data_IF_609431011469
#
_entry.id   IF_609431011469
#
_cell.length_a   1.000
_cell.length_b   1.000
_cell.length_c   1.000
_cell.angle_alpha   90.00
_cell.angle_beta   90.00
_cell.angle_gamma   90.00
#
_symmetry.space_group_name_H-M   'P 1'
#
loop_
_entity.id
_entity.type
_entity.pdbx_description
1 polymer ?
#
# COMPACT_ATOMS: atom_id res chain seq x y z
N UNK A 1 0.03 -19.30 -1.90
CA UNK A 1 -1.41 -19.10 -1.08
C UNK A 1 -2.26 -17.72 -1.79
N UNK A 2 -3.52 -18.19 -1.91
CA UNK A 2 -4.38 -16.84 -2.68
C UNK A 2 -4.44 -15.88 -1.44
N UNK A 3 -4.01 -15.03 -2.15
CA UNK A 3 -3.98 -13.30 -1.23
C UNK A 3 -5.89 -13.13 -0.88
N UNK A 4 -6.71 -12.64 0.47
CA UNK A 4 -7.49 -12.56 0.83
C UNK A 4 -7.57 -11.23 0.90
N UNK A 5 -8.99 -10.29 0.87
CA UNK A 5 -8.91 -8.97 1.59
C UNK A 5 -9.50 -9.18 2.79
N UNK A 6 -9.11 -8.04 3.64
CA UNK A 6 -9.45 -8.75 5.02
C UNK A 6 -9.24 -7.72 5.81
N UNK A 7 -10.64 -6.90 5.86
CA UNK A 7 -11.03 -5.46 5.86
C UNK A 7 -10.59 -4.94 7.63
N UNK A 8 -9.85 -5.98 8.38
CA UNK A 8 -9.19 -5.14 9.38
C UNK A 8 -7.81 -4.52 9.28
N UNK A 9 -6.96 -5.42 8.57
CA UNK A 9 -5.63 -5.26 8.02
C UNK A 9 -5.71 -4.18 7.07
N UNK A 10 -7.15 -4.05 6.25
CA UNK A 10 -6.62 -3.35 5.15
C UNK A 10 -7.26 -1.77 5.90
N UNK A 11 -8.20 -1.82 7.23
CA UNK A 11 -8.50 -0.45 7.75
C UNK A 11 -6.91 -0.18 8.39
N UNK A 12 -5.72 -1.02 8.67
CA UNK A 12 -5.30 -0.46 9.67
C UNK A 12 -3.86 -0.20 8.59
N UNK A 13 -3.82 -0.78 7.29
CA UNK A 13 -2.76 -0.23 6.21
C UNK A 13 -3.46 1.08 5.50
N UNK A 14 -4.56 1.44 5.44
CA UNK A 14 -4.82 2.67 5.22
C UNK A 14 -4.43 3.71 6.03
N UNK A 15 -3.90 3.25 7.74
CA UNK A 15 -3.83 4.37 8.22
C UNK A 15 -2.07 4.65 8.25
N UNK A 16 -1.49 3.58 8.05
CA UNK A 16 -0.38 3.30 8.08
C UNK A 16 0.28 4.29 6.32
N UNK A 17 -0.63 4.16 5.51
CA UNK A 17 0.10 5.04 4.32
C UNK A 17 -0.18 6.29 4.25
N UNK A 18 -1.16 6.54 5.13
CA UNK A 18 -1.72 7.65 5.49
C UNK A 18 -0.51 8.73 6.37
N UNK A 19 0.03 8.24 7.45
CA UNK A 19 1.23 8.31 8.24
C UNK A 19 2.35 8.79 7.36
N UNK A 20 2.94 7.24 6.34
CA UNK A 20 3.54 7.23 5.66
C UNK A 20 3.83 8.50 4.22
N UNK A 21 2.87 8.71 3.70
CA UNK A 21 2.40 9.94 2.80
C UNK A 21 3.23 11.20 3.71
N UNK A 22 1.98 11.34 5.18
CA UNK A 22 2.24 12.46 5.67
C UNK A 22 4.03 12.99 6.16
N UNK A 23 4.72 11.80 6.71
CA UNK A 23 6.28 12.13 7.21
C UNK A 23 7.08 12.15 6.16
N UNK A 24 6.77 11.63 5.15
CA UNK A 24 7.93 11.70 3.78
C UNK A 24 7.41 12.31 3.10
N UNK A 25 6.21 13.20 3.15
CA UNK A 25 5.97 14.67 2.51
C UNK A 25 5.57 14.04 1.15
N UNK A 26 5.06 13.06 0.70
CA UNK A 26 4.92 12.32 -0.67
C UNK A 26 4.08 13.02 -1.47
N UNK A 27 4.26 13.55 -2.72
CA UNK A 27 3.46 14.58 -3.84
C UNK A 27 3.39 13.87 -5.31
N UNK A 28 4.03 12.42 -5.32
CA UNK A 28 4.03 11.92 -6.30
C UNK A 28 4.03 10.78 -6.08
N UNK A 29 2.91 9.86 -7.41
CA UNK A 29 2.46 8.53 -7.42
C UNK A 29 3.32 7.85 -7.46
N UNK A 30 4.68 7.83 -8.04
CA UNK A 30 5.88 6.95 -8.04
C UNK A 30 6.53 6.53 -6.56
N UNK A 31 6.47 7.81 -5.63
CA UNK A 31 6.67 7.94 -4.41
C UNK A 31 5.86 7.11 -3.25
N UNK A 32 4.44 7.05 -3.59
CA UNK A 32 3.12 6.40 -3.02
C UNK A 32 3.17 4.86 -2.78
N UNK A 33 3.71 4.27 -4.27
CA UNK A 33 4.34 2.71 -4.69
C UNK A 33 5.20 2.18 -3.93
N UNK A 34 6.09 3.28 -3.26
CA UNK A 34 7.72 3.14 -2.42
C UNK A 34 7.15 2.55 -0.76
N UNK A 35 5.48 2.59 -0.80
CA UNK A 35 5.09 1.98 0.44
C UNK A 35 5.21 0.50 0.99
N UNK A 36 6.42 0.25 1.76
CA UNK A 36 6.72 -0.87 2.62
C UNK A 36 6.65 -0.99 4.17
N UNK A 37 5.88 -0.80 4.40
CA UNK A 37 5.35 -0.45 6.06
C UNK A 37 5.02 -1.66 6.67
N UNK A 38 5.27 -2.51 7.76
CA UNK A 38 4.54 -3.83 8.02
C UNK A 38 4.79 -4.63 7.18
N UNK A 39 5.57 -4.89 6.72
CA UNK A 39 5.60 -6.18 5.23
C UNK A 39 4.66 -5.91 3.96
N UNK A 40 4.25 -4.79 3.82
CA UNK A 40 3.06 -4.56 2.68
C UNK A 40 4.31 -4.32 1.76
N UNK A 41 3.65 -4.68 0.22
CA UNK A 41 5.16 -4.28 -0.99
C UNK A 41 4.05 -3.99 -1.72
N UNK A 42 4.46 -3.74 -2.99
CA UNK A 42 3.90 -2.84 -3.89
C UNK A 42 3.67 -4.40 -5.16
N UNK A 43 2.33 -4.50 -5.66
CA UNK A 43 2.42 -5.48 -6.53
C UNK A 43 1.78 -5.16 -8.23
N UNK A 44 3.04 -4.69 -9.02
CA UNK A 44 2.91 -4.57 -9.99
C UNK A 44 1.63 -5.24 -11.10
N UNK A 45 1.75 -6.18 -10.87
CA UNK A 45 1.06 -7.29 -11.71
C UNK A 45 -0.78 -7.03 -11.69
N UNK A 46 -0.52 -6.71 -10.41
CA UNK A 46 -2.51 -6.82 -9.74
C UNK A 46 -2.57 -5.14 -10.21
N UNK A 47 -1.87 -4.36 -10.09
CA UNK A 47 -1.77 -2.99 -10.18
C UNK A 47 -2.17 -2.45 -11.14
N UNK A 48 -3.14 -1.17 -11.39
CA UNK A 48 -3.86 -0.67 -12.26
C UNK A 48 -3.34 0.70 -12.30
N UNK A 49 -3.41 1.45 -13.28
CA UNK A 49 -3.68 3.22 -13.63
C UNK A 49 -4.01 4.02 -12.46
N UNK A 50 -5.63 3.39 -11.67
CA UNK A 50 -5.73 4.21 -10.77
C UNK A 50 -5.73 3.36 -9.30
N UNK A 51 -5.66 2.21 -9.62
CA UNK A 51 -5.45 1.08 -8.27
C UNK A 51 -4.07 0.72 -7.66
N UNK A 52 -3.46 0.86 -6.89
CA UNK A 52 -2.38 0.67 -6.64
C UNK A 52 -2.44 -0.68 -5.77
N UNK A 53 -1.91 -2.00 -6.23
CA UNK A 53 -2.37 -3.30 -5.09
C UNK A 53 -1.04 -3.16 -4.07
N UNK A 54 -1.53 -3.67 -2.78
CA UNK A 54 -0.55 -3.77 -1.71
C UNK A 54 -1.02 -4.87 -1.34
N UNK A 55 0.28 -5.92 -1.82
CA UNK A 55 0.22 -7.29 -0.83
C UNK A 55 0.96 -7.62 0.81
N UNK A 56 0.43 -8.58 1.25
CA UNK A 56 1.61 -8.55 2.19
C UNK A 56 1.32 -10.24 2.32
N UNK A 57 2.74 -11.01 2.94
CA UNK A 57 2.92 -12.14 3.47
C UNK A 57 2.34 -12.43 4.97
#
# INVERSE_FOLDING_TARGET
GKYKFISFYAKKARGMMADFIIRNKIKTRSRLLEFETDGYYYCSESSTANEPVFLRD
#
